data_IF_785132193283
#
_entry.id   IF_785132193283
#
_cell.length_a   1.000
_cell.length_b   1.000
_cell.length_c   1.000
_cell.angle_alpha   90.00
_cell.angle_beta   90.00
_cell.angle_gamma   90.00
#
_symmetry.space_group_name_H-M   'P 1'
#
loop_
_entity.id
_entity.type
_entity.pdbx_description
1 polymer ?
#
# COMPACT_ATOMS: atom_id res chain seq x y z
N UNK A 1 0.01 3.25 12.37
CA UNK A 1 0.32 2.80 13.72
C UNK A 1 1.58 3.24 14.31
N UNK A 2 3.08 2.71 13.83
CA UNK A 2 3.58 3.17 14.59
C UNK A 2 4.33 4.50 14.83
N UNK A 3 3.69 5.07 13.84
CA UNK A 3 4.06 7.10 14.04
C UNK A 3 3.21 6.91 14.80
N UNK A 4 2.03 6.89 14.48
CA UNK A 4 0.94 7.50 15.53
C UNK A 4 1.01 7.06 17.09
N UNK A 5 1.17 6.09 17.20
CA UNK A 5 1.18 5.48 18.57
C UNK A 5 2.47 6.12 19.53
N UNK A 6 3.46 6.82 19.03
CA UNK A 6 4.90 7.19 19.10
C UNK A 6 6.00 6.68 19.69
N UNK A 7 5.83 5.39 18.86
CA UNK A 7 6.95 4.43 18.59
C UNK A 7 7.85 4.62 17.91
N UNK A 8 7.93 5.20 16.58
CA UNK A 8 9.18 5.94 16.26
C UNK A 8 8.87 7.17 15.74
N UNK A 9 10.32 7.82 15.32
CA UNK A 9 9.82 9.08 15.17
C UNK A 9 9.44 9.71 13.24
N UNK A 10 9.12 10.39 13.03
CA UNK A 10 8.74 10.83 11.53
C UNK A 10 9.89 10.58 10.69
N UNK A 11 10.71 10.50 10.37
CA UNK A 11 12.30 10.14 9.67
C UNK A 11 12.55 9.29 9.42
N UNK A 12 12.23 8.03 10.72
CA UNK A 12 12.10 6.97 10.12
C UNK A 12 10.93 6.18 9.66
N UNK A 13 9.85 6.48 9.78
CA UNK A 13 8.54 6.14 9.13
C UNK A 13 8.61 6.74 7.68
N UNK A 14 9.81 7.97 7.42
CA UNK A 14 9.27 8.56 6.12
C UNK A 14 10.36 7.26 5.40
N UNK A 15 11.51 6.66 6.03
CA UNK A 15 12.80 5.78 5.57
C UNK A 15 11.83 4.78 5.14
N UNK A 16 11.20 4.13 6.13
CA UNK A 16 10.66 2.81 6.06
C UNK A 16 9.57 2.41 5.24
N UNK A 17 8.84 3.90 4.58
CA UNK A 17 7.82 4.37 3.59
C UNK A 17 8.42 3.98 2.31
N UNK A 18 9.65 4.78 2.30
CA UNK A 18 10.62 4.78 0.99
C UNK A 18 10.79 3.68 0.52
N UNK A 19 11.44 2.43 1.11
CA UNK A 19 11.85 0.92 1.54
C UNK A 19 10.92 0.63 0.93
N UNK A 20 9.33 0.77 1.37
CA UNK A 20 8.50 0.34 0.56
C UNK A 20 7.79 0.21 -0.50
N UNK A 21 7.61 1.42 -0.73
CA UNK A 21 7.75 1.97 -2.00
C UNK A 21 9.21 1.39 -3.35
N UNK A 22 10.35 1.64 -2.77
CA UNK A 22 11.09 1.02 -3.95
C UNK A 22 11.21 -0.04 -4.17
N UNK A 23 11.06 -1.49 -3.06
CA UNK A 23 10.26 -2.39 -3.56
C UNK A 23 9.34 -2.48 -4.36
N UNK A 24 8.27 -1.81 -3.99
CA UNK A 24 7.47 -2.12 -5.47
C UNK A 24 7.70 -1.39 -6.13
N UNK A 25 8.43 -0.56 -6.59
CA UNK A 25 8.63 0.05 -7.83
C UNK A 25 9.70 -0.39 -8.58
N UNK A 26 10.26 -0.97 -7.63
CA UNK A 26 11.97 -2.02 -8.35
C UNK A 26 11.04 -3.16 -9.27
N UNK A 27 9.54 -3.80 -8.77
CA UNK A 27 8.99 -5.24 -9.16
C UNK A 27 8.75 -4.87 -10.37
N UNK A 28 9.21 -5.64 -11.51
CA UNK A 28 7.89 -5.21 -12.54
C UNK A 28 6.73 -6.25 -12.32
N UNK A 29 6.64 -7.07 -11.83
CA UNK A 29 5.24 -7.65 -11.45
C UNK A 29 4.35 -7.25 -10.73
N UNK A 30 4.71 -5.47 -10.63
CA UNK A 30 3.18 -4.89 -10.34
C UNK A 30 2.60 -4.16 -11.69
N UNK A 31 3.01 -4.62 -12.52
CA UNK A 31 1.79 -4.34 -13.82
C UNK A 31 1.74 -5.94 -14.72
N UNK A 32 2.15 -6.77 -13.62
CA UNK A 32 1.47 -8.36 -14.42
C UNK A 32 0.71 -8.67 -13.38
N UNK A 33 0.31 -8.50 -12.46
CA UNK A 33 -0.13 -9.33 -11.40
C UNK A 33 -0.89 -8.35 -9.99
N UNK A 34 -2.25 -8.19 -10.12
CA UNK A 34 -3.28 -7.40 -9.10
C UNK A 34 -2.82 -7.82 -7.62
N UNK A 35 -3.23 -6.88 -6.85
CA UNK A 35 -3.05 -7.46 -5.14
C UNK A 35 -4.17 -9.00 -5.14
N UNK A 36 -5.27 -8.51 -5.60
CA UNK A 36 -6.11 -9.64 -4.96
C UNK A 36 -5.19 -10.92 -5.80
N UNK A 37 -4.97 -10.70 -7.07
CA UNK A 37 -4.73 -12.52 -7.50
C UNK A 37 -3.26 -12.46 -6.43
N UNK A 38 -2.13 -12.07 -6.35
CA UNK A 38 -0.57 -11.72 -5.58
C UNK A 38 -1.36 -12.60 -3.96
N UNK A 39 -2.86 -12.19 -3.60
CA UNK A 39 -2.71 -12.19 -2.22
C UNK A 39 -3.71 -14.04 -2.21
N UNK A 40 -4.55 -14.06 -3.34
CA UNK A 40 -4.86 -16.01 -3.78
C UNK A 40 -4.17 -16.22 -4.21
N UNK A 41 -3.07 -16.65 -4.93
CA UNK A 41 -1.84 -17.15 -5.29
C UNK A 41 -0.45 -17.70 -4.30
N UNK A 42 -0.68 -16.40 -2.99
CA UNK A 42 0.32 -16.31 -2.12
C UNK A 42 1.17 -17.75 -1.88
N UNK A 43 0.44 -18.61 -1.53
CA UNK A 43 1.02 -20.44 -1.61
C UNK A 43 1.63 -20.96 -2.66
N UNK A 44 1.38 -20.21 -3.95
CA UNK A 44 1.97 -20.92 -5.15
C UNK A 44 2.92 -20.57 -5.70
N UNK A 45 2.54 -18.91 -5.52
CA UNK A 45 4.10 -18.45 -6.14
C UNK A 45 4.42 -17.35 -5.16
N UNK A 46 3.98 -16.52 -4.46
CA UNK A 46 4.88 -15.46 -3.26
C UNK A 46 5.56 -16.63 -2.47
N UNK A 47 5.42 -17.61 -1.61
CA UNK A 47 6.43 -18.26 -0.75
C UNK A 47 6.87 -19.87 -1.54
N UNK A 48 6.69 -19.67 -2.54
CA UNK A 48 7.57 -20.71 -3.76
C UNK A 48 7.72 -20.29 -4.42
N UNK A 49 9.11 -19.53 -4.90
CA UNK A 49 9.46 -17.87 -5.06
C UNK A 49 10.44 -19.17 -6.61
N UNK A 50 10.28 -18.37 -8.07
CA UNK A 50 11.37 -19.37 -8.94
C UNK A 50 12.30 -18.43 -9.20
N UNK A 51 13.12 -18.22 -10.56
CA UNK A 51 14.04 -17.26 -11.19
C UNK A 51 13.66 -15.99 -11.72
N UNK A 52 12.09 -16.54 -12.17
CA UNK A 52 11.24 -15.17 -12.66
C UNK A 52 10.30 -14.51 -11.77
N UNK A 53 10.11 -15.02 -10.70
CA UNK A 53 9.61 -14.36 -9.37
C UNK A 53 9.95 -12.70 -9.73
N UNK A 54 10.48 -12.09 -9.50
CA UNK A 54 11.06 -10.58 -9.53
C UNK A 54 10.57 -10.08 -10.62
N UNK A 55 10.05 -10.78 -11.63
CA UNK A 55 9.52 -9.71 -12.56
C UNK A 55 8.39 -10.42 -12.92
N UNK A 56 7.56 -11.44 -12.71
CA UNK A 56 6.21 -11.52 -12.44
C UNK A 56 5.03 -11.57 -11.29
N UNK A 57 5.67 -11.36 -9.93
CA UNK A 57 5.24 -11.69 -8.93
C UNK A 57 5.38 -10.17 -8.09
N UNK A 58 4.25 -9.31 -7.43
CA UNK A 58 4.33 -8.66 -6.81
C UNK A 58 3.69 -8.84 -5.00
N UNK A 59 4.88 -8.02 -3.83
CA UNK A 59 4.17 -8.69 -2.69
C UNK A 59 2.74 -8.14 -2.05
N UNK A 60 2.24 -8.71 -2.22
CA UNK A 60 0.63 -7.98 -1.56
C UNK A 60 1.11 -7.77 0.03
N UNK A 61 2.35 -7.79 0.80
CA UNK A 61 2.26 -7.22 1.94
C UNK A 61 2.96 -5.67 1.68
N UNK A 62 4.35 -5.55 0.40
CA UNK A 62 4.43 -4.09 0.52
C UNK A 62 3.22 -3.61 -0.23
N UNK A 63 2.70 -3.71 -1.84
CA UNK A 63 2.06 -3.06 -2.19
C UNK A 63 0.34 -2.98 -1.36
N UNK A 64 -0.08 -3.91 -0.56
CA UNK A 64 -1.41 -3.86 0.58
C UNK A 64 -0.75 -2.59 1.43
N UNK A 65 0.15 -2.87 1.89
CA UNK A 65 0.54 -1.79 2.87
C UNK A 65 0.47 -0.01 2.28
N UNK A 66 1.12 0.34 0.98
CA UNK A 66 0.62 1.49 0.19
C UNK A 66 -0.78 2.00 0.03
N UNK A 67 -1.42 0.70 -0.44
CA UNK A 67 -3.09 0.43 -0.70
C UNK A 67 -3.68 1.47 0.86
N UNK A 68 -3.20 0.51 1.43
CA UNK A 68 -4.04 1.05 2.93
C UNK A 68 -3.42 2.40 3.56
N UNK A 69 -2.19 3.04 2.83
CA UNK A 69 -1.76 3.97 3.16
C UNK A 69 -2.63 4.74 2.38
N UNK A 70 -2.94 4.78 1.43
CA UNK A 70 -3.67 6.12 0.38
C UNK A 70 -5.58 5.59 1.19
N UNK A 71 -5.79 4.58 1.57
CA UNK A 71 -6.85 4.70 2.19
C UNK A 71 -7.33 5.29 3.41
N UNK A 72 -6.20 5.13 4.11
CA UNK A 72 -5.96 6.53 5.19
C UNK A 72 -5.24 7.85 4.99
N UNK A 73 -5.32 8.26 3.67
CA UNK A 73 -5.15 9.43 3.53
C UNK A 73 -6.36 9.70 2.84
N UNK A 74 -7.10 8.84 1.92
CA UNK A 74 -8.39 9.33 1.65
C UNK A 74 -9.76 9.45 2.65
N UNK A 75 -9.63 8.86 3.53
CA UNK A 75 -10.52 9.00 5.00
C UNK A 75 -10.11 9.76 5.41
N UNK A 76 -9.52 10.53 6.17
CA UNK A 76 -8.60 11.49 6.32
C UNK A 76 -9.07 12.87 5.23
N UNK A 77 -8.92 13.22 4.10
CA UNK A 77 -9.17 13.84 2.81
C UNK A 77 -11.10 14.32 3.07
N UNK A 78 -11.19 13.36 2.81
CA UNK A 78 -12.93 13.63 2.94
C UNK A 78 -13.67 13.89 4.50
N UNK A 79 -13.00 13.12 4.65
CA UNK A 79 -13.84 13.70 6.69
C UNK A 79 -12.49 15.04 7.08
N UNK A 80 -12.37 15.42 6.92
CA UNK A 80 -11.55 16.96 7.28
C UNK A 80 -11.10 16.61 8.33
N UNK A 81 -10.14 15.05 8.27
CA UNK A 81 -8.98 15.00 9.07
C UNK A 81 -9.94 14.07 10.58
N UNK A 82 -10.75 14.19 10.61
CA UNK A 82 -11.94 13.96 11.80
C UNK A 82 -11.78 12.25 12.11
N UNK A 83 -11.00 11.52 10.77
CA UNK A 83 -11.41 10.30 10.66
C UNK A 83 -10.26 9.69 9.93
N UNK A 84 -10.03 8.12 10.35
CA UNK A 84 -8.56 8.07 9.70
C UNK A 84 -9.14 6.26 9.53
N UNK A 85 -7.67 5.31 9.07
CA UNK A 85 -7.97 4.19 9.16
C UNK A 85 -7.91 3.45 10.72
N UNK A 86 -7.47 3.98 11.14
CA UNK A 86 -7.68 3.22 12.68
C UNK A 86 -8.79 3.04 13.30
N UNK A 87 -10.34 4.17 12.81
CA UNK A 87 -11.27 3.88 13.50
C UNK A 87 -12.21 2.97 12.85
N UNK A 88 -11.42 2.26 11.30
CA UNK A 88 -12.18 1.29 10.77
C UNK A 88 -11.82 0.14 11.57
N UNK A 89 -10.39 0.44 11.76
CA UNK A 89 -9.92 -0.97 12.69
C UNK A 89 -10.69 -1.08 13.97
N UNK A 90 -10.52 0.20 14.52
CA UNK A 90 -11.57 -0.34 16.01
C UNK A 90 -12.69 -0.96 16.00
N UNK A 91 -13.19 -0.10 14.62
CA UNK A 91 -14.89 -0.95 14.42
C UNK A 91 -14.17 -2.40 13.95
N UNK A 92 -13.47 -2.60 13.25
CA UNK A 92 -13.67 -4.20 13.27
C UNK A 92 -12.86 -4.69 14.57
N UNK A 93 -12.28 -4.34 15.13
CA UNK A 93 -11.99 -5.39 16.36
C UNK A 93 -13.19 -5.47 17.33
N UNK A 94 -14.42 -3.99 17.47
CA UNK A 94 -15.17 -4.52 18.04
C UNK A 94 -16.23 -5.20 17.29
N UNK A 95 -16.90 -5.05 15.94
CA UNK A 95 -18.03 -6.20 15.55
C UNK A 95 -16.99 -7.73 15.56
N UNK A 96 -15.73 -7.63 15.01
CA UNK A 96 -15.52 -9.32 14.42
C UNK A 96 -14.40 -9.56 15.46
N UNK A 97 -13.41 -8.81 16.12
CA UNK A 97 -12.00 -9.06 16.78
C UNK A 97 -13.03 -9.49 18.09
N UNK A 98 -13.64 -9.21 19.20
CA UNK A 98 -13.60 -9.49 20.26
C UNK A 98 -15.02 -10.51 19.91
N UNK A 99 -16.07 -10.89 19.51
CA UNK A 99 -16.65 -11.42 19.30
C UNK A 99 -16.09 -13.35 18.87
N UNK A 100 -15.30 -13.24 17.80
CA UNK A 100 -14.64 -14.26 17.31
C UNK A 100 -15.66 -14.44 15.81
N UNK A 101 -16.08 -13.78 15.60
CA UNK A 101 -17.13 -13.92 14.58
C UNK A 101 -16.37 -13.70 12.82
N UNK A 102 -16.24 -14.27 11.83
CA UNK A 102 -15.20 -14.17 10.84
C UNK A 102 -15.88 -12.97 9.80
N UNK A 103 -14.71 -12.26 9.60
CA UNK A 103 -14.95 -10.77 8.78
C UNK A 103 -14.70 -11.60 7.36
N UNK A 104 -16.19 -11.24 6.75
CA UNK A 104 -16.37 -11.09 4.56
C UNK A 104 -15.57 -9.89 3.89
N UNK A 105 -15.23 -10.34 2.82
CA UNK A 105 -14.88 -9.25 2.25
C UNK A 105 -15.63 -8.32 2.36
N UNK A 106 -17.11 -8.30 2.47
CA UNK A 106 -18.18 -7.19 2.17
C UNK A 106 -18.22 -6.42 3.28
N UNK A 107 -17.82 -7.08 4.53
CA UNK A 107 -17.87 -5.91 5.42
C UNK A 107 -16.85 -5.57 5.57
N UNK A 108 -15.51 -5.81 5.46
CA UNK A 108 -14.40 -4.56 4.95
C UNK A 108 -14.73 -3.16 4.40
N UNK A 109 -15.15 -3.81 3.00
CA UNK A 109 -15.71 -2.91 2.20
C UNK A 109 -16.46 -2.00 2.78
N UNK A 110 -17.70 -2.09 3.16
CA UNK A 110 -18.65 -1.69 4.18
C UNK A 110 -18.04 -0.87 5.16
N UNK A 111 -17.24 -1.01 5.72
CA UNK A 111 -16.61 -0.09 6.82
C UNK A 111 -15.36 0.86 6.12
N UNK A 112 -15.11 0.77 5.29
CA UNK A 112 -14.16 1.14 4.51
C UNK A 112 -15.17 2.35 3.69
N UNK A 113 -16.15 1.90 3.06
CA UNK A 113 -17.27 3.10 2.59
C UNK A 113 -17.71 3.90 3.98
N UNK A 114 -18.17 3.70 4.72
CA UNK A 114 -18.35 4.02 6.05
C UNK A 114 -17.78 5.31 6.43
N UNK A 115 -16.56 5.44 6.65
CA UNK A 115 -15.22 6.19 6.91
C UNK A 115 -15.08 6.85 5.68
N UNK A 116 -14.72 6.29 4.27
CA UNK A 116 -14.39 6.85 3.38
C UNK A 116 -15.40 7.48 2.10
N UNK A 117 -16.65 7.09 2.42
CA UNK A 117 -17.60 7.68 1.55
C UNK A 117 -17.75 6.90 0.46
N UNK A 118 -18.76 6.65 -0.04
CA UNK A 118 -18.64 6.14 -1.78
C UNK A 118 -17.63 6.23 -2.55
N UNK A 119 -16.65 7.38 -2.93
CA UNK A 119 -15.94 7.83 -3.30
C UNK A 119 -14.62 7.23 -3.54
N UNK A 120 -14.02 6.32 -2.43
CA UNK A 120 -12.94 5.50 -1.78
C UNK A 120 -13.50 4.06 -2.61
N UNK A 121 -14.41 3.82 -3.03
CA UNK A 121 -14.77 2.42 -4.62
C UNK A 121 -13.90 2.56 -5.61
N UNK A 122 -13.45 3.47 -6.20
CA UNK A 122 -12.50 3.48 -7.22
C UNK A 122 -11.69 3.87 -6.77
N UNK A 123 -11.57 3.96 -5.81
CA UNK A 123 -9.40 3.82 -5.15
C UNK A 123 -9.09 2.13 -4.83
N UNK A 124 -10.71 1.83 -3.81
CA UNK A 124 -10.20 0.16 -3.85
C UNK A 124 -10.66 -0.44 -4.92
N UNK A 125 -11.35 -0.09 -5.89
CA UNK A 125 -11.05 -0.94 -7.16
C UNK A 125 -9.26 -0.78 -8.08
N UNK A 126 -8.97 0.25 -7.85
CA UNK A 126 -7.54 0.53 -8.43
C UNK A 126 -6.50 -0.66 -7.51
N UNK A 127 -6.87 -0.19 -6.66
CA UNK A 127 -5.81 -0.90 -5.91
C UNK A 127 -5.87 -2.62 -5.40
N UNK A 128 -6.37 -2.86 -5.93
CA UNK A 128 -7.20 -4.21 -5.88
C UNK A 128 -7.49 -4.97 -6.83
N UNK A 129 -7.61 -4.70 -8.11
CA UNK A 129 -8.71 -5.40 -9.08
C UNK A 129 -7.43 -4.55 -10.56
N UNK A 130 -6.41 -3.82 -10.44
CA UNK A 130 -6.03 -3.32 -11.53
C UNK A 130 -3.79 -3.35 -11.20
N UNK A 131 -3.78 -3.47 -12.46
CA UNK A 131 -1.90 -3.62 -12.50
C UNK A 131 -1.79 -1.67 -12.81
N UNK A 132 -2.39 -1.02 -12.22
CA UNK A 132 -2.04 0.58 -12.95
C UNK A 132 -1.29 0.85 -11.63
N UNK A 133 -0.89 2.59 -11.84
CA UNK A 133 0.12 2.80 -10.67
C UNK A 133 -0.75 3.66 -10.06
N UNK A 134 -0.31 3.50 -8.43
CA UNK A 134 -0.92 3.63 -7.03
C UNK A 134 -0.86 5.54 -7.18
N UNK A 135 -1.70 5.97 -7.12
CA UNK A 135 -1.71 7.71 -6.78
C UNK A 135 -1.18 8.32 -5.67
N UNK A 136 -0.47 7.61 -5.32
CA UNK A 136 1.00 7.93 -4.26
C UNK A 136 1.26 9.32 -4.08
N UNK A 137 1.77 9.88 -6.02
CA UNK A 137 2.16 11.26 -5.39
C UNK A 137 1.18 11.91 -4.90
N UNK A 138 0.35 12.54 -5.69
CA UNK A 138 -0.87 13.33 -5.71
C UNK A 138 -1.56 13.06 -4.22
N UNK A 139 -1.32 11.60 -3.77
CA UNK A 139 -2.10 11.38 -2.39
C UNK A 139 -1.57 12.13 -0.82
N UNK A 140 0.14 11.89 -1.23
CA UNK A 140 0.92 12.81 -0.16
C UNK A 140 1.00 13.83 -0.91
N UNK A 141 1.46 14.98 -1.43
CA UNK A 141 1.41 15.99 -1.56
C UNK A 141 0.30 16.43 -1.09
N UNK A 142 -0.97 15.85 -1.31
CA UNK A 142 -2.05 16.57 -0.36
C UNK A 142 -1.94 16.90 1.14
N UNK A 143 -1.19 16.20 1.49
CA UNK A 143 -0.49 15.84 2.61
C UNK A 143 0.50 16.90 3.41
N UNK A 144 1.23 17.55 2.26
CA UNK A 144 2.54 18.00 2.22
C UNK A 144 3.85 17.31 1.97
N UNK A 145 3.22 16.27 1.75
CA UNK A 145 4.78 15.72 1.29
C UNK A 145 4.94 15.28 -0.08
N UNK A 146 6.11 15.57 -0.45
CA UNK A 146 6.65 15.39 -1.75
C UNK A 146 7.36 14.08 -2.49
N UNK A 147 6.91 13.50 -3.35
CA UNK A 147 7.57 12.40 -3.96
C UNK A 147 7.87 12.57 -4.90
N UNK A 148 9.52 12.45 -5.13
CA UNK A 148 10.22 12.16 -6.06
C UNK A 148 10.91 11.06 -6.57
N UNK A 149 11.33 10.75 -7.69
CA UNK A 149 11.57 9.45 -7.97
C UNK A 149 13.06 10.35 -8.99
N UNK A 150 14.26 9.41 -8.26
CA UNK A 150 15.86 9.93 -8.63
C UNK A 150 15.94 8.37 -9.33
N UNK A 151 16.72 8.74 -10.64
CA UNK A 151 17.07 7.38 -10.91
C UNK A 151 18.73 7.48 -10.41
N UNK A 152 18.72 6.15 -9.43
CA UNK A 152 20.46 6.08 -9.16
C UNK A 152 20.95 5.66 -10.66
N UNK A 153 22.29 6.28 -10.50
CA UNK A 153 23.20 5.67 -11.69
C UNK A 153 23.69 4.40 -10.99
N UNK A 154 23.56 3.39 -12.13
CA UNK A 154 23.81 2.20 -11.70
C UNK A 154 25.73 2.01 -11.56
N UNK A 155 26.30 1.88 -10.77
CA UNK A 155 27.91 1.13 -10.80
C UNK A 155 27.79 0.45 -11.45
N UNK A 156 28.62 0.64 -13.03
CA UNK A 156 29.17 0.20 -14.08
C UNK A 156 29.45 -1.16 -13.84
N UNK A 157 28.63 -1.72 -13.63
CA UNK A 157 29.33 -3.46 -13.49
C UNK A 157 28.21 -4.57 -13.29
N UNK A 158 26.57 -4.22 -13.89
CA UNK A 158 25.86 -5.56 -14.30
C UNK A 158 25.08 -4.92 -15.34
N UNK A 159 24.80 -6.12 -16.87
CA UNK A 159 23.78 -5.26 -17.83
C UNK A 159 22.37 -5.58 -16.97
N UNK A 160 21.74 -4.97 -17.14
CA UNK A 160 20.13 -4.62 -17.19
C UNK A 160 19.01 -4.54 -16.32
N UNK A 161 19.80 -3.68 -14.74
CA UNK A 161 18.70 -2.93 -14.02
C UNK A 161 19.17 -1.64 -13.67
N UNK A 162 17.92 -1.08 -14.04
CA UNK A 162 18.04 0.98 -13.46
C UNK A 162 17.42 0.64 -12.12
N UNK A 163 18.17 0.63 -11.04
CA UNK A 163 17.12 0.98 -9.82
C UNK A 163 17.09 2.21 -9.80
N UNK A 164 15.55 2.17 -9.46
CA UNK A 164 15.14 3.26 -9.51
C UNK A 164 15.18 4.32 -7.90
N UNK A 165 15.84 4.66 -6.93
CA UNK A 165 16.24 5.43 -6.23
C UNK A 165 14.41 6.58 -5.70
N UNK A 166 13.94 6.27 -4.40
CA UNK A 166 13.02 7.35 -4.18
C UNK A 166 13.30 8.01 -3.23
N UNK A 167 13.54 9.15 -3.44
CA UNK A 167 13.39 10.03 -2.30
C UNK A 167 12.62 10.87 -1.74
N UNK A 168 11.96 11.50 -0.81
CA UNK A 168 10.96 11.79 0.06
C UNK A 168 11.57 13.23 0.63
N UNK A 169 11.35 14.29 0.51
CA UNK A 169 11.97 15.62 0.71
C UNK A 169 10.15 16.32 1.42
#
# INVERSE_FOLDING_TARGET
MLLRSGCIPVEAYLEALTETMNRVFQGLGRFKQTLKESSFDAWTKFYQPNENSPNSVISYYTKGALCALLCDLHIRMVSNQTHSLDDVMKKLWTLYGRTSVGLSDQDLERLLIEFGTESIKPLLDLCLNTTEELPLKESLQAFGVTLSFDYSEASSSLVGEIPASMGMT
#
